data_IF_141498285882
#
_entry.id   IF_141498285882
#
_cell.length_a   1.000
_cell.length_b   1.000
_cell.length_c   1.000
_cell.angle_alpha   90.00
_cell.angle_beta   90.00
_cell.angle_gamma   90.00
#
_symmetry.space_group_name_H-M   'P 1'
#
loop_
_entity.id
_entity.type
_entity.pdbx_description
1 polymer ?
#
# COMPACT_ATOMS: atom_id res chain seq x y z
N UNK A 1 -17.34 0.72 7.55
CA UNK A 1 -17.02 1.73 6.96
C UNK A 1 -17.27 2.74 7.13
N UNK A 2 -16.62 3.68 6.62
CA UNK A 2 -17.13 4.67 6.20
C UNK A 2 -16.39 5.56 5.92
N UNK A 3 -16.86 6.17 4.12
CA UNK A 3 -16.06 6.86 3.42
C UNK A 3 -15.15 7.86 4.13
N UNK A 4 -13.95 7.47 5.11
CA UNK A 4 -12.93 8.79 5.35
C UNK A 4 -12.71 9.44 4.37
N UNK A 5 -12.27 9.52 2.96
CA UNK A 5 -11.78 10.47 2.46
C UNK A 5 -12.31 11.55 2.69
N UNK A 6 -14.02 11.41 2.33
CA UNK A 6 -14.46 12.59 2.50
C UNK A 6 -14.60 13.03 3.83
N UNK A 7 -14.24 13.30 5.03
CA UNK A 7 -13.92 14.02 5.93
C UNK A 7 -12.59 14.77 6.28
N UNK A 8 -12.05 14.73 5.03
CA UNK A 8 -10.35 15.34 4.85
C UNK A 8 -10.98 16.59 5.31
N UNK A 9 -10.12 17.78 5.95
CA UNK A 9 -10.97 19.22 6.24
C UNK A 9 -10.80 19.82 5.25
N UNK A 10 -11.30 20.68 4.68
CA UNK A 10 -11.18 21.79 3.82
C UNK A 10 -10.41 22.54 3.87
N UNK A 11 -10.11 23.31 5.25
CA UNK A 11 -9.56 24.11 5.60
C UNK A 11 -7.76 24.22 5.21
N UNK A 12 -7.78 23.03 4.92
CA UNK A 12 -5.99 23.02 4.05
C UNK A 12 -5.87 23.64 2.83
N UNK A 13 -4.70 24.68 2.92
CA UNK A 13 -4.77 25.12 2.09
C UNK A 13 -3.61 25.10 1.10
N UNK A 14 -2.72 24.31 1.65
CA UNK A 14 -1.51 23.98 0.72
C UNK A 14 -1.52 22.86 0.02
N UNK A 15 -1.52 22.75 -1.22
CA UNK A 15 -1.67 21.18 -1.64
C UNK A 15 -0.76 20.18 -1.66
N UNK A 16 0.31 20.47 -0.89
CA UNK A 16 1.14 19.31 -0.56
C UNK A 16 0.50 18.81 0.88
N UNK A 17 -0.35 19.58 1.74
CA UNK A 17 -0.75 18.85 3.07
C UNK A 17 -2.15 17.88 2.39
N UNK A 18 -2.80 18.54 1.59
CA UNK A 18 -3.90 18.02 0.94
C UNK A 18 -3.50 16.57 0.70
N UNK A 19 -2.46 16.59 -0.65
CA UNK A 19 -1.98 15.66 -1.15
C UNK A 19 -1.67 14.25 0.31
N UNK A 20 -0.56 14.80 1.18
CA UNK A 20 -0.59 14.09 1.59
C UNK A 20 -1.27 13.33 2.66
N UNK A 21 -2.89 14.16 3.03
CA UNK A 21 -3.89 13.60 3.75
C UNK A 21 -4.61 12.70 2.78
N UNK A 22 -4.61 12.91 1.46
CA UNK A 22 -5.48 11.80 0.92
C UNK A 22 -4.51 10.43 0.75
N UNK A 23 -3.46 10.72 0.67
CA UNK A 23 -2.44 9.62 0.73
C UNK A 23 -2.98 8.78 1.75
N UNK A 24 -2.64 9.51 3.33
CA UNK A 24 -2.68 8.80 4.66
C UNK A 24 -4.39 8.06 4.70
N UNK A 25 -5.08 8.84 4.55
CA UNK A 25 -6.73 8.35 4.34
C UNK A 25 -6.74 7.19 3.64
N UNK A 26 -5.80 6.87 2.35
CA UNK A 26 -5.50 5.86 1.58
C UNK A 26 -5.19 4.71 2.10
N UNK A 27 -4.20 5.08 2.61
CA UNK A 27 -3.35 4.17 3.39
C UNK A 27 -3.60 3.31 4.73
N UNK A 28 -5.32 4.31 5.43
CA UNK A 28 -5.44 3.56 6.35
C UNK A 28 -6.77 2.91 6.14
N UNK A 29 -7.30 3.06 4.86
CA UNK A 29 -8.47 2.03 3.99
C UNK A 29 -8.00 1.15 4.35
N UNK A 30 -6.63 1.01 3.27
CA UNK A 30 -5.92 0.05 3.20
C UNK A 30 -5.92 -1.31 4.45
N UNK A 31 -5.13 -0.09 5.26
CA UNK A 31 -5.00 -1.29 6.66
C UNK A 31 -6.28 -1.68 7.22
N UNK A 32 -7.52 -0.63 7.44
CA UNK A 32 -8.48 -1.29 8.05
C UNK A 32 -8.99 -2.77 7.30
N UNK A 33 -8.84 -2.87 5.67
CA UNK A 33 -9.57 -3.55 4.95
C UNK A 33 -8.53 -4.61 5.47
N UNK A 34 -7.50 -4.96 5.41
CA UNK A 34 -6.47 -5.96 5.69
C UNK A 34 -6.26 -6.16 7.05
N UNK A 35 -7.09 -5.61 8.26
CA UNK A 35 -7.37 -6.18 9.26
C UNK A 35 -8.44 -6.78 9.33
N UNK A 36 -9.69 -6.39 8.45
CA UNK A 36 -10.89 -6.65 8.95
C UNK A 36 -10.97 -8.38 7.75
N UNK A 37 -9.61 -8.51 7.45
CA UNK A 37 -10.00 -9.70 6.74
C UNK A 37 -8.45 -10.98 7.73
N UNK A 38 -8.31 -10.04 8.49
CA UNK A 38 -7.41 -11.07 9.75
C UNK A 38 -6.32 -11.04 9.05
N UNK A 39 -5.30 -10.01 8.51
CA UNK A 39 -3.91 -9.75 8.26
C UNK A 39 -3.21 -8.58 9.48
N UNK A 40 -2.14 -8.76 10.00
CA UNK A 40 -1.96 -8.05 10.93
C UNK A 40 -0.77 -7.09 10.38
N UNK A 41 -1.18 -5.93 10.49
CA UNK A 41 -0.38 -4.95 10.20
C UNK A 41 0.81 -5.17 10.92
N UNK A 42 2.16 -5.25 10.01
CA UNK A 42 3.54 -5.14 10.95
C UNK A 42 4.40 -4.22 10.62
N UNK A 43 3.87 -3.65 9.39
CA UNK A 43 4.55 -2.25 9.32
C UNK A 43 3.86 -1.49 8.31
N UNK A 44 3.81 -0.14 8.66
CA UNK A 44 3.42 1.35 7.58
C UNK A 44 4.43 2.20 7.41
N UNK A 45 4.43 2.84 5.93
CA UNK A 45 5.72 3.10 5.56
C UNK A 45 6.77 2.46 6.16
N UNK A 46 7.11 1.42 5.73
CA UNK A 46 8.93 1.32 5.92
C UNK A 46 9.70 1.78 5.11
N UNK A 47 10.83 2.55 5.51
CA UNK A 47 12.24 2.87 4.56
C UNK A 47 12.93 2.06 4.66
N UNK A 48 13.52 2.05 3.48
CA UNK A 48 14.94 1.78 3.35
C UNK A 48 15.76 2.01 2.59
N UNK A 49 16.81 2.68 3.02
CA UNK A 49 17.04 3.78 1.91
C UNK A 49 16.15 5.36 1.73
N UNK A 50 16.13 5.45 0.43
CA UNK A 50 15.38 6.03 0.02
C UNK A 50 13.68 5.62 -0.35
N UNK A 51 13.79 4.39 -0.36
CA UNK A 51 12.45 3.43 -0.75
C UNK A 51 11.84 3.18 -0.07
N UNK A 52 10.24 3.09 -0.31
CA UNK A 52 9.61 2.99 0.92
C UNK A 52 8.35 1.74 0.14
N UNK A 53 7.57 1.28 1.08
CA UNK A 53 6.89 0.23 0.96
C UNK A 53 5.86 0.95 1.81
N UNK A 54 4.43 0.58 1.51
CA UNK A 54 3.21 1.70 2.24
C UNK A 54 2.94 0.66 3.23
N UNK A 55 2.70 -0.76 3.18
CA UNK A 55 1.88 -1.42 4.38
C UNK A 55 2.75 -2.54 3.85
N UNK A 56 3.06 -3.04 4.94
CA UNK A 56 3.76 -4.64 5.62
C UNK A 56 2.46 -5.29 5.80
N UNK A 57 2.20 -6.66 6.47
CA UNK A 57 1.43 -7.07 6.54
C UNK A 57 1.45 -8.42 6.68
N UNK A 58 1.29 -9.46 7.47
CA UNK A 58 1.22 -10.84 7.68
C UNK A 58 -0.44 -11.67 8.18
N UNK A 59 -0.18 -13.32 7.53
CA UNK A 59 -1.60 -13.79 7.89
C UNK A 59 -1.13 -15.07 7.37
N UNK A 60 -1.46 -16.24 8.22
CA UNK A 60 -0.64 -17.73 8.17
C UNK A 60 0.58 -17.45 8.07
N UNK A 61 0.83 -18.09 7.22
CA UNK A 61 2.47 -18.18 6.38
C UNK A 61 2.93 -16.97 4.96
N UNK A 62 2.06 -16.08 5.22
CA UNK A 62 2.03 -15.33 4.25
C UNK A 62 2.83 -13.45 3.94
N UNK A 63 3.68 -13.12 3.69
CA UNK A 63 3.71 -12.19 4.12
C UNK A 63 3.23 -11.14 3.00
N UNK A 64 2.63 -9.93 3.00
CA UNK A 64 2.51 -8.94 1.73
C UNK A 64 2.94 -7.83 1.62
N UNK A 65 3.87 -7.20 0.97
CA UNK A 65 4.38 -5.98 0.59
C UNK A 65 3.31 -5.13 -0.15
N UNK A 66 2.42 -3.68 0.25
CA UNK A 66 1.25 -3.65 -0.41
C UNK A 66 1.60 -2.24 -0.78
N UNK A 67 1.66 -1.58 -1.98
CA UNK A 67 1.45 -0.84 -2.46
C UNK A 67 -0.01 0.24 -2.30
N UNK A 68 -0.13 1.47 -2.19
CA UNK A 68 -1.40 2.12 -1.96
C UNK A 68 -0.88 3.15 -3.29
N UNK A 69 -2.09 3.37 -4.06
CA UNK A 69 -2.27 4.17 -4.94
C UNK A 69 -3.32 4.54 -5.04
N UNK A 70 -3.41 6.06 -5.07
CA UNK A 70 -4.73 6.76 -4.65
C UNK A 70 -4.75 7.36 -6.39
N UNK A 71 -5.52 7.29 -7.14
CA UNK A 71 -5.79 7.41 -8.47
C UNK A 71 -7.15 9.06 -8.52
N UNK A 72 -6.64 9.72 -9.75
CA UNK A 72 -7.20 10.79 -10.06
C UNK A 72 -9.33 10.09 -10.77
N UNK A 73 -8.23 9.23 -11.35
CA UNK A 73 -9.54 9.06 -12.61
C UNK A 73 -9.43 7.47 -12.61
N UNK A 74 -10.49 6.96 -13.59
CA UNK A 74 -10.34 5.64 -13.64
C UNK A 74 -9.81 5.28 -14.82
N UNK A 75 -9.01 6.12 -15.58
CA UNK A 75 -9.17 5.86 -17.15
C UNK A 75 -7.74 5.29 -17.27
N UNK A 76 -6.67 4.74 -16.16
CA UNK A 76 -5.93 4.36 -16.62
C UNK A 76 -6.06 2.40 -15.74
N UNK A 77 -7.16 2.19 -15.67
CA UNK A 77 -7.63 1.01 -15.85
C UNK A 77 -7.53 0.35 -13.93
N UNK A 78 -6.47 -0.63 -13.95
CA UNK A 78 -6.45 -1.58 -12.68
C UNK A 78 -5.93 -1.29 -11.58
N UNK A 79 -4.85 -0.79 -11.87
CA UNK A 79 -4.13 -0.31 -10.55
C UNK A 79 -2.58 -1.13 -10.91
N UNK A 80 -2.56 -1.71 -11.84
CA UNK A 80 -1.54 -2.27 -12.69
C UNK A 80 -0.24 -1.44 -12.75
N UNK A 81 -1.00 -0.65 -13.87
CA UNK A 81 -0.31 0.06 -13.81
C UNK A 81 0.64 1.31 -13.87
N UNK A 82 0.23 1.04 -12.31
CA UNK A 82 0.51 2.07 -11.04
C UNK A 82 1.60 1.88 -10.39
N UNK A 83 2.22 0.60 -10.52
CA UNK A 83 3.30 0.22 -10.12
C UNK A 83 4.55 -0.11 -12.03
N UNK A 84 5.28 1.06 -11.76
CA UNK A 84 6.36 0.18 -13.04
C UNK A 84 7.27 -0.30 -12.75
N UNK A 85 7.83 -0.53 -13.61
CA UNK A 85 9.22 -1.44 -13.38
C UNK A 85 10.34 -0.91 -12.54
N UNK A 86 10.47 0.33 -12.13
CA UNK A 86 11.52 1.05 -11.64
C UNK A 86 10.76 0.82 -9.85
N UNK A 87 9.31 1.32 -9.74
CA UNK A 87 8.78 1.01 -8.45
C UNK A 87 8.86 -0.46 -8.08
N UNK A 88 8.48 -1.38 -8.81
CA UNK A 88 8.49 -2.97 -8.71
C UNK A 88 10.34 -3.22 -7.68
N UNK A 89 11.18 -2.45 -8.39
CA UNK A 89 11.95 -3.29 -8.49
C UNK A 89 12.66 -2.23 -6.46
N UNK A 90 12.35 -1.14 -6.52
CA UNK A 90 12.39 -0.63 -5.27
C UNK A 90 11.77 -1.31 -3.84
N UNK A 91 10.28 -2.10 -4.39
CA UNK A 91 9.49 -2.54 -3.35
C UNK A 91 10.23 -3.85 -3.23
N UNK A 92 11.27 -4.98 -4.47
CA UNK A 92 11.92 -5.80 -4.06
C UNK A 92 12.72 -5.71 -3.06
N UNK A 93 13.83 -4.39 -3.35
CA UNK A 93 14.43 -3.97 -2.88
C UNK A 93 14.33 -4.24 -1.03
N UNK A 94 13.10 -3.38 -0.97
CA UNK A 94 12.60 -3.23 0.22
C UNK A 94 12.20 -4.64 1.04
N UNK A 95 11.76 -5.24 0.29
CA UNK A 95 10.87 -6.44 0.67
C UNK A 95 12.31 -7.41 1.02
N UNK A 96 13.23 -7.32 0.68
CA UNK A 96 14.74 -8.20 0.80
C UNK A 96 15.21 -7.80 1.88
N UNK A 97 15.68 -6.48 2.06
CA UNK A 97 16.30 -6.03 3.41
C UNK A 97 15.07 -6.48 4.22
N UNK A 98 13.79 -6.41 4.62
CA UNK A 98 13.18 -6.41 5.77
C UNK A 98 13.05 -8.13 6.06
N UNK A 99 12.96 -8.32 5.26
CA UNK A 99 12.90 -10.29 5.36
C UNK A 99 13.92 -10.51 6.06
N UNK A 100 15.33 -10.37 5.62
CA UNK A 100 16.72 -10.63 6.02
C UNK A 100 16.57 -9.89 7.76
N UNK A 101 16.24 -8.78 7.94
CA UNK A 101 15.63 -8.31 9.04
C UNK A 101 15.56 -8.79 10.09
N UNK A 102 14.62 -9.07 9.88
CA UNK A 102 12.99 -9.83 10.80
C UNK A 102 13.21 -11.28 10.51
N UNK A 103 14.62 -11.88 9.67
CA UNK A 103 14.06 -12.85 9.61
C UNK A 103 13.18 -13.85 9.43
N UNK A 104 12.57 -13.39 7.97
CA UNK A 104 11.78 -14.32 7.67
C UNK A 104 11.08 -14.91 6.53
N UNK A 105 12.56 -15.91 6.07
CA UNK A 105 12.45 -16.75 5.51
C UNK A 105 11.67 -17.64 4.79
N UNK A 106 11.18 -17.94 5.82
CA UNK A 106 9.94 -19.22 5.85
C UNK A 106 8.44 -18.88 5.38
N UNK A 107 8.92 -17.53 5.66
CA UNK A 107 7.29 -16.71 4.71
C UNK A 107 7.19 -17.13 3.38
N UNK A 108 5.76 -16.58 2.68
CA UNK A 108 5.92 -16.87 1.49
C UNK A 108 5.31 -15.43 1.31
N UNK A 109 5.92 -14.85 0.56
CA UNK A 109 5.87 -13.45 -0.13
C UNK A 109 5.36 -13.26 -1.49
N UNK A 110 4.28 -12.08 -0.68
CA UNK A 110 3.65 -11.83 -2.25
C UNK A 110 3.43 -10.46 -2.27
N UNK A 111 3.36 -9.68 -3.24
CA UNK A 111 3.37 -8.16 -3.97
C UNK A 111 2.04 -7.63 -4.19
N UNK A 112 1.08 -6.77 -3.41
CA UNK A 112 -0.18 -6.39 -3.64
C UNK A 112 -0.17 -5.17 -3.86
N UNK A 113 -1.32 -4.92 -4.70
CA UNK A 113 -1.14 -3.32 -4.63
C UNK A 113 -2.95 -3.34 -4.72
N UNK A 114 -3.22 -1.59 -4.09
CA UNK A 114 -4.37 -1.30 -3.62
C UNK A 114 -4.42 -0.12 -4.50
N UNK A 115 -5.87 0.36 -5.41
CA UNK A 115 -6.05 1.14 -5.79
C UNK A 115 -7.22 1.60 -5.24
N UNK A 116 -7.17 3.21 -5.00
CA UNK A 116 -8.09 3.62 -4.68
C UNK A 116 -8.66 5.03 -5.41
N UNK A 117 -9.65 5.63 -5.71
CA UNK A 117 -10.55 6.01 -6.61
C UNK A 117 -11.99 6.66 -6.13
N UNK A 118 -11.39 7.62 -5.32
CA UNK A 118 -12.58 8.42 -4.91
C UNK A 118 -12.96 7.56 -3.64
N UNK A 119 -14.19 6.83 -3.68
CA UNK A 119 -14.72 5.80 -2.57
C UNK A 119 -14.86 4.59 -3.20
N UNK A 120 -14.21 4.34 -4.51
CA UNK A 120 -13.87 2.79 -5.15
C UNK A 120 -12.63 2.18 -4.32
N UNK A 121 -12.75 1.36 -4.61
CA UNK A 121 -10.79 0.55 -3.82
C UNK A 121 -11.37 -0.97 -4.62
N UNK A 122 -10.20 -1.05 -5.35
CA UNK A 122 -9.62 -2.71 -5.54
C UNK A 122 -8.64 -3.16 -5.22
N UNK A 123 -8.07 -4.07 -4.08
CA UNK A 123 -7.52 -4.52 -4.11
C UNK A 123 -6.55 -5.75 -4.99
N UNK A 124 -5.60 -5.61 -5.22
CA UNK A 124 -5.10 -6.96 -6.77
C UNK A 124 -4.02 -7.72 -5.46
N UNK A 125 -4.29 -8.87 -4.98
CA UNK A 125 -3.32 -9.67 -4.58
C UNK A 125 -2.46 -10.50 -5.82
N UNK A 126 -0.83 -10.69 -4.80
CA UNK A 126 -0.08 -11.23 -6.11
C UNK A 126 0.05 -10.46 -7.34
N UNK A 127 0.42 -9.37 -7.30
CA UNK A 127 -0.11 -7.75 -8.55
C UNK A 127 1.49 -8.48 -9.32
N UNK A 128 2.22 -8.54 -8.29
CA UNK A 128 3.53 -8.87 -9.23
C UNK A 128 4.71 -9.92 -9.03
N UNK A 129 5.83 -10.21 -9.26
CA UNK A 129 6.54 -11.21 -8.60
C UNK A 129 7.83 -10.68 -8.49
N UNK A 130 8.37 -10.99 -7.82
CA UNK A 130 9.90 -10.80 -7.68
C UNK A 130 10.81 -11.07 -9.17
#
# INVERSE_FOLDING_TARGET
>A
MKNRVSSIPFNIRKDNNKKKLIGKAGEDRVADHLKADGWKILERNFRYHKKEVDIIACKDDIITFVEVKTRKSVEFGLGLEAVDKHKRKNILGVARYYIELKKLHDFNVRFDVASIYRTSFLYIEDAFQA
#
